data_IF_861583449819
#
_entry.id   IF_861583449819
#
_cell.length_a   1.000
_cell.length_b   1.000
_cell.length_c   1.000
_cell.angle_alpha   90.00
_cell.angle_beta   90.00
_cell.angle_gamma   90.00
#
_symmetry.space_group_name_H-M   'P 1'
#
loop_
_entity.id
_entity.type
_entity.pdbx_description
1 polymer ?
#
# COMPACT_ATOMS: atom_id res chain seq x y z
N UNK A 1 17.13 -29.09 -32.56
CA UNK A 1 17.25 -27.99 -33.72
C UNK A 1 18.53 -27.08 -32.58
N UNK A 2 19.51 -26.34 -33.73
CA UNK A 2 20.75 -25.82 -33.07
C UNK A 2 21.29 -24.35 -33.66
N UNK A 3 21.58 -23.27 -33.03
CA UNK A 3 21.72 -22.22 -33.27
C UNK A 3 23.03 -21.95 -32.49
N UNK A 4 24.16 -21.05 -33.30
CA UNK A 4 24.53 -20.35 -32.60
C UNK A 4 24.66 -18.83 -32.69
N UNK A 5 24.46 -18.04 -31.51
CA UNK A 5 24.32 -16.85 -31.47
C UNK A 5 25.03 -16.08 -30.58
N UNK A 6 26.15 -15.00 -30.39
CA UNK A 6 26.99 -14.77 -29.92
C UNK A 6 27.89 -15.23 -29.27
N UNK A 7 28.21 -16.37 -29.93
CA UNK A 7 29.17 -17.94 -29.48
C UNK A 7 28.54 -18.91 -28.59
N UNK A 8 27.41 -18.51 -28.02
CA UNK A 8 26.65 -19.20 -27.40
C UNK A 8 25.77 -20.47 -28.11
N UNK A 9 25.71 -21.67 -27.88
CA UNK A 9 25.34 -22.35 -28.78
C UNK A 9 23.66 -22.69 -27.68
N UNK A 10 22.67 -22.52 -28.75
CA UNK A 10 21.29 -23.18 -28.08
C UNK A 10 21.00 -24.00 -28.95
N UNK A 11 20.66 -25.01 -28.36
CA UNK A 11 20.51 -26.10 -28.84
C UNK A 11 18.94 -26.89 -28.07
N UNK A 12 17.99 -27.01 -28.87
CA UNK A 12 16.60 -27.75 -28.06
C UNK A 12 16.55 -29.24 -27.83
N UNK A 13 18.18 -30.52 -28.38
CA UNK A 13 18.21 -31.23 -28.19
C UNK A 13 18.52 -31.38 -26.60
N UNK A 14 19.57 -30.98 -26.44
CA UNK A 14 20.41 -30.51 -25.37
C UNK A 14 20.18 -29.79 -23.86
N UNK A 15 19.23 -28.74 -24.08
CA UNK A 15 18.07 -27.58 -23.60
C UNK A 15 16.82 -28.27 -22.79
N UNK A 16 16.81 -28.09 -21.54
CA UNK A 16 15.41 -27.98 -21.01
C UNK A 16 14.61 -27.19 -21.44
N UNK A 17 13.24 -28.19 -21.94
CA UNK A 17 12.22 -27.42 -22.10
C UNK A 17 11.52 -26.87 -21.35
N UNK A 18 11.27 -26.01 -20.79
CA UNK A 18 10.48 -25.04 -19.50
C UNK A 18 8.96 -24.88 -19.38
N UNK A 19 8.50 -24.64 -20.86
CA UNK A 19 7.27 -24.84 -20.94
C UNK A 19 6.57 -24.21 -22.91
N UNK A 20 5.77 -24.98 -23.26
CA UNK A 20 5.41 -24.94 -24.36
C UNK A 20 3.45 -24.44 -24.67
N UNK A 21 3.09 -23.24 -25.50
CA UNK A 21 2.24 -23.24 -25.54
C UNK A 21 1.91 -22.60 -26.92
N UNK A 22 0.47 -22.93 -27.04
CA UNK A 22 -0.44 -22.62 -28.68
C UNK A 22 -0.47 -21.38 -28.54
N UNK A 23 -0.39 -20.41 -29.88
CA UNK A 23 -1.57 -19.30 -29.80
C UNK A 23 -2.87 -19.68 -29.50
N UNK A 24 -3.49 -19.49 -28.79
CA UNK A 24 -5.05 -19.52 -28.33
C UNK A 24 -5.97 -18.78 -29.31
N UNK A 25 -6.08 -19.16 -30.83
CA UNK A 25 -6.61 -18.81 -31.45
C UNK A 25 -7.66 -20.05 -32.01
N UNK A 26 -8.58 -20.72 -32.09
CA UNK A 26 -8.67 -22.50 -32.58
C UNK A 26 -8.47 -22.71 -34.07
N UNK A 27 -8.16 -21.59 -35.24
CA UNK A 27 -7.05 -21.90 -36.24
C UNK A 27 -5.84 -22.09 -36.42
N UNK A 28 -5.26 -21.57 -35.30
CA UNK A 28 -3.79 -21.70 -35.50
C UNK A 28 -3.26 -22.34 -34.59
N UNK A 29 -2.22 -23.38 -35.61
CA UNK A 29 -1.26 -24.66 -35.16
C UNK A 29 0.37 -23.81 -34.61
N UNK A 30 0.10 -22.60 -34.55
CA UNK A 30 1.12 -21.75 -34.19
C UNK A 30 1.60 -22.46 -32.78
N UNK A 31 2.79 -22.24 -32.13
CA UNK A 31 3.55 -22.74 -31.30
C UNK A 31 4.70 -21.69 -30.93
N UNK A 32 4.96 -21.76 -29.73
CA UNK A 32 5.82 -21.21 -28.71
C UNK A 32 6.44 -22.35 -27.54
N UNK A 33 7.76 -22.23 -27.73
CA UNK A 33 8.57 -23.02 -26.24
C UNK A 33 9.38 -22.06 -25.43
N UNK A 34 9.86 -22.25 -24.55
CA UNK A 34 11.05 -21.41 -23.92
C UNK A 34 11.80 -22.65 -23.31
N UNK A 35 13.19 -22.47 -23.30
CA UNK A 35 13.63 -23.24 -23.15
C UNK A 35 15.08 -22.67 -22.18
N UNK A 36 15.87 -23.36 -21.32
CA UNK A 36 17.21 -22.98 -21.13
C UNK A 36 18.05 -24.22 -21.17
N UNK A 37 19.10 -23.54 -21.42
CA UNK A 37 20.87 -24.45 -22.15
C UNK A 37 21.18 -24.97 -20.07
N UNK A 38 21.99 -25.63 -20.56
CA UNK A 38 22.82 -26.55 -19.51
C UNK A 38 23.71 -25.41 -18.69
N UNK A 39 23.98 -24.61 -19.09
CA UNK A 39 24.96 -23.40 -18.79
C UNK A 39 23.97 -22.11 -17.95
N UNK A 40 22.25 -22.07 -18.46
CA UNK A 40 21.28 -21.17 -17.49
C UNK A 40 21.02 -19.94 -18.38
N UNK A 41 21.65 -19.96 -19.64
CA UNK A 41 20.96 -19.46 -20.48
C UNK A 41 19.22 -19.42 -21.12
N UNK A 42 18.90 -18.84 -21.31
CA UNK A 42 17.41 -19.08 -22.07
C UNK A 42 17.47 -18.67 -23.16
N UNK A 43 16.12 -19.35 -24.21
CA UNK A 43 15.84 -19.19 -25.66
C UNK A 43 14.48 -19.25 -25.71
N UNK A 44 13.78 -18.75 -26.89
CA UNK A 44 12.01 -18.83 -27.51
C UNK A 44 12.91 -18.79 -28.59
N UNK A 45 11.76 -20.23 -28.85
CA UNK A 45 11.32 -20.78 -30.16
C UNK A 45 10.26 -21.00 -30.59
N UNK A 46 9.64 -20.22 -31.56
CA UNK A 46 8.46 -19.91 -32.31
C UNK A 46 8.11 -20.86 -33.38
N UNK A 47 7.07 -21.29 -33.78
CA UNK A 47 6.95 -21.82 -35.07
C UNK A 47 5.92 -21.85 -35.56
N UNK A 48 5.54 -21.51 -36.91
CA UNK A 48 3.88 -21.10 -37.45
C UNK A 48 3.02 -22.06 -37.56
N UNK A 49 2.28 -21.52 -38.19
CA UNK A 49 1.01 -23.02 -38.09
C UNK A 49 1.42 -24.06 -39.55
N UNK A 50 2.83 -24.11 -40.46
CA UNK A 50 3.46 -25.48 -40.81
C UNK A 50 4.26 -25.39 -39.90
N UNK A 51 4.57 -25.54 -39.18
CA UNK A 51 5.51 -26.21 -37.87
C UNK A 51 6.67 -25.80 -38.26
N UNK A 52 6.90 -24.46 -39.21
CA UNK A 52 8.33 -23.75 -39.63
C UNK A 52 8.87 -23.42 -38.57
N UNK A 53 9.94 -23.19 -38.00
CA UNK A 53 10.70 -22.24 -36.85
C UNK A 53 10.54 -20.61 -37.88
N UNK A 54 9.92 -20.05 -37.33
CA UNK A 54 9.85 -18.48 -37.69
C UNK A 54 10.89 -17.55 -36.50
N UNK A 55 10.55 -17.94 -35.08
CA UNK A 55 11.48 -17.18 -34.33
C UNK A 55 12.04 -18.23 -33.90
N UNK A 56 13.80 -18.15 -33.22
CA UNK A 56 14.91 -18.58 -32.71
C UNK A 56 15.72 -17.08 -32.25
N UNK A 57 15.18 -16.65 -30.72
CA UNK A 57 16.06 -15.56 -30.50
C UNK A 57 16.16 -15.81 -29.13
N UNK A 58 18.15 -15.84 -28.30
CA UNK A 58 18.19 -15.82 -27.03
C UNK A 58 17.13 -14.71 -26.29
N UNK A 59 16.64 -14.76 -25.21
CA UNK A 59 16.14 -13.91 -23.89
C UNK A 59 16.39 -13.67 -23.01
N UNK A 60 16.28 -12.67 -22.13
CA UNK A 60 16.98 -12.77 -20.82
C UNK A 60 16.29 -12.95 -20.13
N UNK A 61 17.14 -13.05 -18.54
CA UNK A 61 16.66 -13.23 -16.85
C UNK A 61 15.54 -13.07 -16.91
N UNK A 62 14.78 -11.54 -17.02
CA UNK A 62 13.90 -11.17 -16.66
C UNK A 62 12.79 -11.61 -18.02
N UNK A 63 13.26 -11.16 -19.10
CA UNK A 63 12.23 -11.17 -20.05
C UNK A 63 12.21 -13.74 -19.92
N UNK A 64 12.62 -13.92 -19.17
CA UNK A 64 12.56 -15.34 -18.98
C UNK A 64 11.51 -15.71 -17.72
N UNK A 65 11.57 -14.91 -16.77
CA UNK A 65 11.04 -14.71 -15.62
C UNK A 65 9.39 -14.49 -15.93
N UNK A 66 9.27 -13.24 -16.49
CA UNK A 66 7.84 -12.36 -17.09
C UNK A 66 7.33 -13.45 -17.51
N UNK A 67 7.70 -14.51 -18.46
CA UNK A 67 7.12 -15.85 -19.33
C UNK A 67 7.02 -16.80 -18.42
N UNK A 68 7.62 -17.46 -17.67
CA UNK A 68 6.92 -18.12 -16.42
C UNK A 68 5.85 -17.83 -15.91
N UNK A 69 6.18 -16.21 -15.37
CA UNK A 69 5.45 -15.91 -14.19
C UNK A 69 3.71 -15.91 -15.04
N UNK A 70 3.30 -15.76 -16.49
CA UNK A 70 2.35 -15.93 -17.10
C UNK A 70 1.91 -17.35 -17.49
N UNK A 71 2.68 -18.24 -17.61
CA UNK A 71 2.70 -19.52 -18.70
C UNK A 71 2.44 -20.89 -17.63
N UNK A 72 3.79 -20.71 -16.43
CA UNK A 72 4.25 -21.71 -15.45
C UNK A 72 4.73 -21.43 -14.42
N UNK A 73 3.84 -20.40 -13.54
CA UNK A 73 4.26 -19.89 -12.76
C UNK A 73 5.11 -21.10 -11.28
N UNK A 74 4.80 -21.76 -11.56
CA UNK A 74 4.60 -23.13 -10.85
C UNK A 74 6.32 -23.46 -11.13
N UNK A 75 7.32 -23.10 -12.10
CA UNK A 75 8.67 -23.10 -12.25
C UNK A 75 9.02 -21.98 -11.98
N UNK A 76 8.67 -20.38 -11.40
CA UNK A 76 9.61 -19.50 -11.74
C UNK A 76 10.87 -19.48 -10.56
N UNK A 77 9.83 -20.09 -9.29
CA UNK A 77 11.16 -20.57 -7.87
C UNK A 77 12.13 -21.23 -8.25
N UNK A 78 11.76 -22.10 -9.11
CA UNK A 78 12.83 -23.34 -9.61
C UNK A 78 13.84 -22.98 -10.16
N UNK A 79 13.88 -21.63 -11.08
CA UNK A 79 14.40 -21.21 -12.22
C UNK A 79 15.49 -20.15 -11.25
N UNK A 80 14.35 -19.41 -10.74
CA UNK A 80 15.18 -17.56 -10.36
C UNK A 80 15.18 -17.40 -8.74
N UNK A 81 14.77 -18.75 -8.36
CA UNK A 81 15.06 -18.31 -6.50
C UNK A 81 13.35 -18.33 -5.48
N UNK A 82 13.47 -18.37 -5.09
CA UNK A 82 12.11 -17.69 -3.77
C UNK A 82 11.61 -16.66 -4.26
N UNK A 83 10.38 -16.60 -5.10
CA UNK A 83 9.98 -15.16 -5.33
C UNK A 83 9.45 -14.18 -3.91
N UNK A 84 10.03 -13.19 -3.62
CA UNK A 84 9.50 -12.24 -2.44
C UNK A 84 8.01 -12.70 -2.04
N UNK A 85 7.58 -13.48 -0.95
CA UNK A 85 6.17 -13.00 -0.84
C UNK A 85 5.83 -11.65 -0.74
N UNK A 86 4.81 -11.00 -1.77
CA UNK A 86 4.35 -9.62 -1.28
C UNK A 86 4.19 -9.66 0.31
N UNK A 87 5.44 -8.94 0.85
CA UNK A 87 5.06 -8.70 2.16
C UNK A 87 4.12 -7.68 2.38
N UNK A 88 4.02 -7.54 3.92
CA UNK A 88 2.96 -5.90 4.32
C UNK A 88 3.12 -5.10 3.99
N UNK A 89 2.37 -4.36 2.55
CA UNK A 89 2.92 -2.69 2.67
C UNK A 89 2.76 -2.08 3.53
N UNK A 90 4.75 -1.67 3.51
CA UNK A 90 4.98 -0.82 4.49
C UNK A 90 4.66 0.54 4.66
N UNK A 91 3.87 0.84 3.48
CA UNK A 91 3.52 2.34 3.30
C UNK A 91 2.48 2.68 2.54
N UNK A 92 1.14 3.31 3.03
CA UNK A 92 0.10 3.67 2.42
C UNK A 92 0.67 4.70 0.98
N UNK A 93 -0.55 4.39 0.32
CA UNK A 93 -0.41 5.13 -1.23
C UNK A 93 -0.07 6.83 -1.04
N UNK A 94 -0.34 6.78 -0.31
CA UNK A 94 -0.63 8.75 0.63
C UNK A 94 0.64 9.21 0.75
N UNK A 95 1.55 8.30 1.65
CA UNK A 95 2.88 8.47 1.85
C UNK A 95 3.65 8.21 1.04
N UNK A 96 3.57 7.40 -0.33
CA UNK A 96 4.18 7.35 -0.82
C UNK A 96 4.02 8.41 -1.92
N UNK A 97 3.05 8.68 -2.38
CA UNK A 97 3.31 10.00 -3.28
C UNK A 97 3.28 11.37 -2.57
N UNK A 98 3.24 11.63 -1.44
CA UNK A 98 3.85 12.53 -0.58
C UNK A 98 5.66 12.41 -0.47
N UNK A 99 6.08 11.41 -0.42
CA UNK A 99 7.13 11.12 -1.01
C UNK A 99 7.86 11.41 -2.47
N UNK A 100 7.20 11.52 -3.22
CA UNK A 100 7.17 11.55 -4.68
C UNK A 100 7.23 13.22 -4.60
N UNK A 101 6.54 13.97 -4.07
CA UNK A 101 6.72 15.20 -3.88
C UNK A 101 8.19 15.85 -3.02
N UNK A 102 8.19 15.49 -2.49
CA UNK A 102 9.53 15.67 -1.81
C UNK A 102 10.74 15.56 -2.51
N UNK A 103 10.59 14.75 -3.82
CA UNK A 103 11.70 14.23 -5.06
C UNK A 103 11.73 15.50 -5.75
N UNK A 104 10.46 16.76 -6.04
CA UNK A 104 10.73 17.47 -6.83
C UNK A 104 11.70 18.63 -6.40
N UNK A 105 12.70 18.40 -5.18
CA UNK A 105 13.57 19.21 -5.16
C UNK A 105 15.34 18.51 -5.60
N UNK A 106 15.08 17.24 -6.86
CA UNK A 106 16.39 17.30 -7.54
C UNK A 106 15.88 17.90 -8.29
N UNK A 107 17.33 18.20 -8.92
CA UNK A 107 17.51 18.53 -10.39
C UNK A 107 16.88 17.67 -11.49
N UNK A 108 16.70 17.88 -12.58
CA UNK A 108 16.39 17.09 -14.20
C UNK A 108 17.56 15.97 -14.18
N UNK A 109 19.00 16.58 -13.90
CA UNK A 109 20.11 15.66 -13.69
C UNK A 109 19.88 14.39 -12.59
N UNK A 110 19.53 14.58 -11.85
CA UNK A 110 19.80 13.97 -10.18
C UNK A 110 18.02 13.14 -10.18
N UNK A 111 17.66 13.52 -11.26
CA UNK A 111 16.15 12.87 -11.03
C UNK A 111 16.55 11.81 -12.31
N UNK A 112 17.12 11.90 -13.54
CA UNK A 112 17.32 10.97 -14.39
C UNK A 112 18.35 10.22 -14.03
N UNK A 113 19.04 10.22 -13.22
CA UNK A 113 20.15 9.57 -12.42
C UNK A 113 19.10 8.44 -11.11
N UNK A 114 18.23 8.97 -10.80
CA UNK A 114 17.81 8.69 -9.70
C UNK A 114 16.98 7.23 -9.91
N UNK A 115 16.20 7.65 -11.78
CA UNK A 115 15.70 6.68 -12.88
C UNK A 115 16.53 5.38 -13.08
N UNK A 116 17.38 5.76 -13.59
CA UNK A 116 18.90 5.30 -13.58
C UNK A 116 19.38 4.08 -12.24
N UNK A 117 19.17 4.56 -10.89
CA UNK A 117 19.11 3.93 -9.73
C UNK A 117 18.20 2.59 -9.12
N UNK A 118 16.92 3.37 -10.28
CA UNK A 118 16.07 2.18 -9.96
C UNK A 118 16.19 0.80 -10.95
N UNK A 119 16.73 0.88 -11.88
CA UNK A 119 17.08 -0.11 -13.21
C UNK A 119 17.43 0.58 -14.19
N UNK A 120 17.39 -0.17 -15.26
CA UNK A 120 17.64 0.27 -16.64
C UNK A 120 16.87 0.57 -17.76
N UNK A 121 15.41 0.42 -16.98
CA UNK A 121 14.53 0.07 -17.96
C UNK A 121 13.48 1.71 -17.80
N UNK A 122 13.61 2.40 -16.08
CA UNK A 122 13.07 3.07 -15.71
C UNK A 122 13.55 4.26 -16.61
N UNK A 123 14.14 5.01 -17.18
CA UNK A 123 14.20 5.79 -17.71
C UNK A 123 13.45 6.09 -19.24
N UNK A 124 13.16 4.49 -19.57
CA UNK A 124 11.90 4.47 -20.98
C UNK A 124 10.81 4.44 -20.93
N UNK A 125 10.28 4.18 -19.28
CA UNK A 125 9.43 4.51 -19.08
C UNK A 125 8.85 5.57 -18.08
N UNK A 126 9.30 6.93 -17.71
CA UNK A 126 9.41 8.00 -17.70
C UNK A 126 9.80 8.69 -18.88
N UNK A 127 9.00 9.70 -18.95
CA UNK A 127 9.59 10.81 -20.58
C UNK A 127 10.19 11.14 -20.42
N UNK A 128 11.44 11.53 -21.03
CA UNK A 128 12.41 12.31 -21.28
C UNK A 128 12.66 13.79 -21.23
N UNK A 129 13.52 14.70 -21.05
CA UNK A 129 13.27 15.86 -21.18
C UNK A 129 13.09 16.53 -22.82
N UNK A 130 12.23 17.49 -23.01
CA UNK A 130 12.55 18.62 -21.62
C UNK A 130 11.02 18.87 -21.10
N UNK A 131 10.67 17.71 -20.73
CA UNK A 131 9.48 17.72 -19.87
C UNK A 131 9.41 17.96 -18.47
N UNK A 132 8.87 18.81 -17.40
CA UNK A 132 9.26 19.24 -15.95
C UNK A 132 9.05 18.99 -15.29
N UNK A 133 9.94 18.64 -14.18
CA UNK A 133 10.16 17.64 -13.59
C UNK A 133 9.31 17.28 -12.97
N UNK A 134 8.23 17.92 -12.24
CA UNK A 134 6.83 17.82 -11.99
C UNK A 134 6.27 16.69 -12.63
N UNK A 135 6.12 17.09 -13.98
CA UNK A 135 5.39 16.24 -15.29
C UNK A 135 6.12 14.95 -14.88
N UNK A 136 6.99 14.23 -14.93
CA UNK A 136 7.78 13.00 -14.91
C UNK A 136 7.63 12.55 -13.55
N UNK A 137 7.41 13.29 -12.38
CA UNK A 137 7.05 12.89 -11.30
C UNK A 137 5.71 12.38 -11.20
N UNK A 138 4.66 13.19 -11.78
CA UNK A 138 3.39 12.66 -12.15
C UNK A 138 3.13 10.97 -12.45
N UNK A 139 4.28 11.12 -14.02
CA UNK A 139 3.99 10.09 -14.55
C UNK A 139 5.22 9.03 -13.60
N UNK A 140 6.04 8.91 -13.05
CA UNK A 140 6.22 8.20 -11.57
C UNK A 140 5.17 7.36 -10.63
N UNK A 141 4.07 8.27 -10.46
CA UNK A 141 3.08 8.15 -9.82
C UNK A 141 2.55 7.27 -10.08
N UNK A 142 2.01 7.20 -11.49
CA UNK A 142 1.19 6.88 -12.37
C UNK A 142 2.01 5.31 -12.61
N UNK A 143 3.35 5.07 -12.98
CA UNK A 143 3.61 3.35 -12.89
C UNK A 143 3.81 3.44 -11.46
N UNK A 144 4.14 3.87 -10.21
CA UNK A 144 3.72 3.11 -9.17
C UNK A 144 2.25 2.74 -9.03
N UNK A 145 0.95 3.53 -9.15
CA UNK A 145 -0.37 3.36 -9.19
C UNK A 145 -0.79 1.74 -10.13
N UNK A 146 -0.18 1.86 -11.54
CA UNK A 146 -0.32 0.30 -12.30
C UNK A 146 0.49 -0.60 -11.17
N UNK A 147 1.29 -0.54 -10.83
CA UNK A 147 1.99 -1.68 -10.35
C UNK A 147 2.57 -1.24 -8.73
N UNK A 148 1.96 -1.12 -7.71
CA UNK A 148 2.59 -0.84 -6.38
C UNK A 148 3.68 -1.70 -5.72
N UNK A 149 3.18 -3.44 -6.19
CA UNK A 149 4.07 -4.11 -5.73
C UNK A 149 5.19 -4.53 -6.11
N UNK A 150 5.95 -3.51 -7.62
CA UNK A 150 6.70 -3.30 -8.59
C UNK A 150 8.06 -3.65 -7.56
N UNK A 151 8.65 -3.99 -7.81
CA UNK A 151 10.25 -4.33 -7.69
C UNK A 151 11.19 -3.65 -8.25
N UNK A 152 12.08 -3.18 -7.47
CA UNK A 152 13.47 -2.01 -8.79
C UNK A 152 14.62 -3.32 -9.20
N UNK A 153 15.69 -3.01 -9.55
CA UNK A 153 16.40 -4.36 -10.06
C UNK A 153 16.96 -4.96 -9.32
N UNK A 154 17.62 -4.35 -8.02
CA UNK A 154 18.26 -5.08 -6.66
C UNK A 154 17.14 -5.99 -6.01
N UNK A 155 15.99 -5.91 -5.98
CA UNK A 155 14.59 -6.69 -5.72
C UNK A 155 14.29 -5.98 -4.80
N UNK A 156 14.39 -4.95 -3.81
CA UNK A 156 13.43 -3.69 -2.96
C UNK A 156 12.19 -3.23 -3.72
N UNK A 157 11.34 -2.85 -2.98
CA UNK A 157 9.88 -2.36 -3.36
C UNK A 157 10.18 -0.90 -3.48
N UNK A 158 9.52 -0.69 -4.73
CA UNK A 158 9.25 0.28 -5.21
C UNK A 158 8.98 1.77 -3.94
N UNK A 159 8.28 1.45 -3.47
CA UNK A 159 7.43 2.04 -2.23
C UNK A 159 8.95 2.33 -1.15
N UNK A 160 9.66 1.40 -1.10
CA UNK A 160 10.57 1.65 0.38
C UNK A 160 11.75 2.70 -0.47
N UNK A 161 11.83 2.14 -1.61
CA UNK A 161 12.93 3.11 -2.55
C UNK A 161 13.03 4.61 -2.74
N UNK A 162 11.55 4.91 -3.34
CA UNK A 162 10.97 5.99 -2.93
C UNK A 162 10.86 7.09 -1.62
N UNK A 163 10.32 6.41 -0.62
CA UNK A 163 10.21 6.76 1.06
C UNK A 163 11.77 7.17 1.66
N UNK A 164 12.48 6.33 0.90
CA UNK A 164 14.25 6.29 1.61
C UNK A 164 14.98 7.41 0.67
N UNK A 165 14.30 7.79 -0.94
CA UNK A 165 15.07 9.04 -1.48
C UNK A 165 14.51 9.89 -0.78
N UNK A 166 13.25 10.31 -0.21
CA UNK A 166 12.37 11.02 -0.12
C UNK A 166 13.04 11.65 1.43
N UNK A 167 13.26 10.24 2.80
CA UNK A 167 14.13 10.91 3.55
C UNK A 167 15.06 11.56 3.66
N UNK A 168 15.96 10.95 2.33
CA UNK A 168 17.45 11.55 2.15
C UNK A 168 17.92 13.23 1.87
N UNK A 169 16.66 13.09 1.17
CA UNK A 169 16.33 14.47 0.96
C UNK A 169 15.55 15.93 2.23
N UNK A 170 15.32 15.26 3.63
CA UNK A 170 14.99 16.05 4.71
C UNK A 170 16.36 16.69 5.15
N UNK A 171 16.12 17.91 5.61
CA UNK A 171 16.95 18.59 6.41
C UNK A 171 17.65 17.56 7.84
N UNK A 172 18.63 17.32 7.71
CA UNK A 172 19.59 16.53 8.65
C UNK A 172 19.07 17.14 9.88
N UNK A 173 19.35 18.31 10.28
CA UNK A 173 18.99 19.04 11.73
C UNK A 173 17.83 20.42 11.20
N UNK A 174 16.56 20.44 12.12
CA UNK A 174 16.23 21.53 12.58
C UNK A 174 17.60 22.67 12.76
N UNK A 175 17.21 23.24 11.39
CA UNK A 175 17.92 24.69 11.91
C UNK A 175 17.56 26.02 12.52
N UNK A 176 18.09 25.94 14.08
CA UNK A 176 17.52 26.83 14.92
C UNK A 176 18.04 28.49 14.06
N UNK A 177 16.60 29.25 14.21
CA UNK A 177 17.48 30.47 13.41
C UNK A 177 18.14 31.42 15.24
N UNK A 178 18.67 32.15 14.37
CA UNK A 178 19.41 32.81 16.09
C UNK A 178 18.01 33.55 16.41
N UNK A 179 17.10 33.22 16.34
CA UNK A 179 15.88 34.31 16.90
C UNK A 179 15.84 33.13 18.17
N UNK A 180 16.09 31.38 17.88
CA UNK A 180 15.43 30.97 18.69
C UNK A 180 14.65 30.45 18.60
N UNK A 181 13.58 30.58 17.48
CA UNK A 181 12.83 29.83 16.50
C UNK A 181 13.59 28.24 15.64
N UNK A 182 12.79 27.58 15.37
CA UNK A 182 12.96 26.43 14.47
C UNK A 182 12.90 26.72 12.99
N UNK A 183 13.66 26.82 12.04
CA UNK A 183 13.26 26.91 10.83
C UNK A 183 11.85 26.08 10.18
N UNK A 184 11.31 27.07 9.54
CA UNK A 184 9.70 26.90 9.42
C UNK A 184 9.52 25.56 8.09
N UNK A 185 9.53 24.19 8.48
CA UNK A 185 9.60 23.40 7.41
C UNK A 185 8.51 23.66 6.19
N UNK A 186 9.07 23.34 5.06
CA UNK A 186 8.11 23.30 3.63
C UNK A 186 6.87 22.39 4.13
N UNK A 187 5.97 22.74 3.10
CA UNK A 187 4.44 22.09 3.50
C UNK A 187 5.08 21.01 2.86
N UNK A 188 5.06 20.09 1.67
CA UNK A 188 5.94 19.17 0.99
C UNK A 188 6.83 17.91 1.89
N UNK A 189 7.43 18.37 2.93
CA UNK A 189 8.14 17.62 4.00
C UNK A 189 7.25 17.38 5.09
N UNK A 190 6.57 18.43 5.99
CA UNK A 190 5.38 18.59 6.77
C UNK A 190 4.35 17.16 6.01
N UNK A 191 3.52 17.37 5.13
CA UNK A 191 2.65 16.19 5.01
C UNK A 191 3.90 14.88 4.70
N UNK A 192 4.54 14.91 3.93
CA UNK A 192 5.40 13.68 3.77
C UNK A 192 5.89 13.03 5.66
N UNK A 193 6.24 13.95 6.25
CA UNK A 193 6.47 13.29 7.81
C UNK A 193 5.51 13.14 8.57
N UNK A 194 4.48 13.55 8.23
CA UNK A 194 3.34 13.61 9.03
C UNK A 194 2.47 12.13 8.48
N UNK A 195 2.79 11.96 7.05
CA UNK A 195 2.37 10.54 6.45
C UNK A 195 2.50 9.82 6.63
N UNK A 196 4.09 9.49 7.10
CA UNK A 196 4.94 8.51 7.70
C UNK A 196 4.71 8.22 9.26
N UNK A 197 4.16 9.30 9.96
CA UNK A 197 3.68 9.18 11.23
C UNK A 197 2.27 8.12 11.63
N UNK A 198 1.26 8.47 10.44
CA UNK A 198 -0.01 7.48 10.13
C UNK A 198 0.88 6.67 9.93
N UNK A 199 1.09 6.20 8.81
CA UNK A 199 2.15 4.86 9.08
C UNK A 199 2.38 4.16 9.95
N UNK A 200 2.94 4.34 10.55
CA UNK A 200 3.72 4.50 11.99
C UNK A 200 5.16 4.23 12.08
N UNK A 201 5.90 5.53 11.47
CA UNK A 201 6.65 5.96 11.33
C UNK A 201 7.12 7.23 12.05
N UNK A 202 8.70 7.35 11.93
CA UNK A 202 9.21 8.03 12.40
C UNK A 202 10.68 8.78 11.71
N UNK A 203 10.93 9.74 11.02
CA UNK A 203 12.52 9.59 11.04
C UNK A 203 13.22 10.32 12.08
N UNK A 204 14.48 9.71 12.00
CA UNK A 204 15.17 10.18 13.30
C UNK A 204 16.89 10.39 12.60
N UNK A 205 17.23 11.01 13.13
CA UNK A 205 18.98 11.25 12.35
C UNK A 205 19.10 10.82 11.00
N UNK A 206 18.06 11.29 10.01
CA UNK A 206 17.83 11.33 9.15
C UNK A 206 17.69 9.72 8.13
N UNK A 207 17.20 9.21 9.11
CA UNK A 207 16.97 7.73 8.88
C UNK A 207 15.25 7.26 9.55
N UNK A 208 14.78 6.35 8.57
CA UNK A 208 13.63 5.99 8.69
C UNK A 208 13.37 4.65 9.86
N UNK A 209 12.45 5.30 11.10
CA UNK A 209 12.32 4.19 11.95
C UNK A 209 11.23 3.84 12.33
N UNK A 210 10.62 2.76 12.75
CA UNK A 210 9.52 2.71 13.41
C UNK A 210 9.00 2.76 14.52
N UNK A 211 7.88 3.66 14.62
CA UNK A 211 7.37 4.45 15.41
C UNK A 211 6.66 2.94 16.30
N UNK A 212 6.26 2.05 15.83
CA UNK A 212 5.35 1.04 16.46
C UNK A 212 6.16 -0.74 16.07
N UNK A 213 5.84 -1.39 16.61
CA UNK A 213 6.38 -2.98 16.27
C UNK A 213 5.61 -2.96 14.81
N UNK A 214 6.35 -3.76 14.47
CA UNK A 214 6.61 -4.05 13.01
C UNK A 214 4.99 -4.91 12.65
N UNK A 215 4.88 -5.89 13.37
CA UNK A 215 3.30 -6.70 13.91
C UNK A 215 2.24 -6.06 13.66
N UNK A 216 2.62 -4.20 13.44
CA UNK A 216 1.03 -3.69 13.50
C UNK A 216 1.26 -3.31 12.01
N UNK A 217 0.39 -3.67 11.02
CA UNK A 217 0.12 -3.64 9.70
C UNK A 217 -1.06 -2.28 9.64
N UNK A 218 -0.49 -1.26 9.60
CA UNK A 218 -1.06 0.09 9.80
C UNK A 218 -1.70 0.14 8.28
N UNK A 219 -1.20 0.21 7.32
CA UNK A 219 -1.58 0.48 5.91
C UNK A 219 -2.55 -0.46 5.50
N UNK A 220 -2.26 -1.59 5.71
CA UNK A 220 -3.15 -2.47 5.48
C UNK A 220 -4.02 -2.31 5.97
N UNK A 221 -4.50 -2.44 7.02
CA UNK A 221 -5.65 -1.98 8.28
C UNK A 221 -6.41 -0.94 7.49
N UNK A 222 -5.96 0.05 7.58
CA UNK A 222 -6.44 1.11 6.62
C UNK A 222 -6.73 1.09 5.15
N UNK A 223 -6.16 0.30 4.21
CA UNK A 223 -6.12 0.01 2.72
C UNK A 223 -7.66 -1.08 3.11
N UNK A 224 -7.92 -2.26 3.89
CA UNK A 224 -8.87 -3.25 3.95
C UNK A 224 -9.79 -2.27 4.86
N UNK A 225 -10.17 -1.05 5.90
CA UNK A 225 -11.00 -0.67 6.07
C UNK A 225 -11.69 0.06 5.14
N UNK A 226 -11.23 0.92 4.47
CA UNK A 226 -11.61 1.67 3.07
C UNK A 226 -12.16 0.69 1.96
N UNK A 227 -11.51 -0.49 1.81
CA UNK A 227 -12.27 -1.29 1.31
C UNK A 227 -14.04 -2.29 1.86
N UNK A 228 -13.81 -2.36 2.41
CA UNK A 228 -15.04 -2.88 3.90
C UNK A 228 -16.01 -2.11 3.68
N UNK A 229 -15.73 -0.79 3.60
CA UNK A 229 -16.46 0.29 4.12
C UNK A 229 -17.24 0.72 2.87
N UNK A 230 -16.02 0.49 1.93
CA UNK A 230 -16.76 0.82 0.30
C UNK A 230 -17.57 -0.82 -0.28
N UNK A 231 -17.75 -1.60 0.11
CA UNK A 231 -18.00 -2.93 -0.16
C UNK A 231 -19.21 -3.06 0.91
N UNK A 232 -19.70 -2.46 1.73
CA UNK A 232 -21.07 -1.93 2.67
C UNK A 232 -21.58 -0.68 2.55
N UNK A 233 -20.85 0.09 1.64
CA UNK A 233 -21.72 1.21 1.33
C UNK A 233 -21.98 1.94 2.97
N UNK A 234 -21.02 1.86 3.64
CA UNK A 234 -21.25 2.77 4.59
C UNK A 234 -20.37 4.34 4.77
N UNK A 235 -20.99 4.84 3.18
CA UNK A 235 -20.69 6.53 2.98
C UNK A 235 -20.55 7.66 3.87
N UNK A 236 -20.92 7.38 4.97
CA UNK A 236 -21.39 8.90 6.02
C UNK A 236 -20.12 8.04 7.12
N UNK A 237 -19.82 6.87 7.44
CA UNK A 237 -18.79 6.92 8.52
C UNK A 237 -17.39 7.33 7.60
N UNK A 238 -17.29 6.28 6.22
CA UNK A 238 -16.11 6.61 5.07
C UNK A 238 -15.62 8.47 5.15
N UNK A 239 -16.83 8.93 4.83
CA UNK A 239 -16.29 10.52 5.20
C UNK A 239 -16.25 11.09 6.30
N UNK A 240 -16.31 10.70 7.23
CA UNK A 240 -15.49 11.23 8.50
C UNK A 240 -14.27 10.50 8.71
N UNK A 241 -14.47 9.26 8.21
CA UNK A 241 -12.60 8.74 8.11
C UNK A 241 -11.69 9.77 7.20
N UNK A 242 -12.43 9.98 5.90
CA UNK A 242 -11.33 10.84 5.30
C UNK A 242 -11.50 12.23 5.76
N UNK A 243 -11.96 12.69 6.34
CA UNK A 243 -11.85 13.89 7.04
C UNK A 243 -11.11 14.05 8.51
N UNK A 244 -11.40 13.06 8.81
CA UNK A 244 -10.58 12.56 10.11
C UNK A 244 -8.94 12.82 9.39
N UNK A 245 -8.41 11.86 8.70
CA UNK A 245 -7.47 11.90 8.04
C UNK A 245 -6.92 13.28 7.37
N UNK A 246 -7.42 13.92 6.70
CA UNK A 246 -7.38 15.71 6.14
C UNK A 246 -6.85 16.23 7.33
N UNK A 247 -7.77 16.07 8.55
CA UNK A 247 -7.36 17.09 9.54
C UNK A 247 -6.16 16.64 10.24
N UNK A 248 -6.23 15.24 10.44
CA UNK A 248 -5.00 14.67 10.76
C UNK A 248 -3.54 15.21 10.30
N UNK A 249 -3.45 15.17 8.73
CA UNK A 249 -2.41 15.66 7.69
C UNK A 249 -2.10 17.35 8.33
N UNK A 250 -3.43 18.28 8.18
CA UNK A 250 -3.42 19.57 8.09
C UNK A 250 -2.83 19.89 10.02
N UNK A 251 -2.22 19.04 10.76
CA UNK A 251 -2.04 19.99 11.97
C UNK A 251 -3.17 20.40 12.84
N UNK A 252 -4.89 19.75 12.37
CA UNK A 252 -6.08 20.63 13.22
C UNK A 252 -6.27 19.30 13.73
N UNK A 253 -5.69 18.82 15.14
CA UNK A 253 -6.12 17.87 15.92
C UNK A 253 -7.44 18.19 16.69
N UNK A 254 -7.84 19.15 16.84
CA UNK A 254 -9.04 19.04 17.42
C UNK A 254 -9.82 18.83 16.62
N UNK A 255 -10.15 18.88 15.12
CA UNK A 255 -11.06 18.90 14.16
C UNK A 255 -10.72 17.04 13.73
N UNK A 256 -9.60 16.57 13.78
CA UNK A 256 -9.53 15.84 13.47
C UNK A 256 -10.01 14.55 14.55
N UNK A 257 -10.18 14.96 15.72
CA UNK A 257 -10.08 14.18 17.39
C UNK A 257 -11.78 14.26 17.25
N UNK A 258 -12.29 14.93 16.79
CA UNK A 258 -13.99 15.29 16.33
C UNK A 258 -14.39 14.26 15.07
N UNK A 259 -13.63 13.92 14.13
CA UNK A 259 -13.87 13.37 12.92
C UNK A 259 -13.38 11.89 13.22
N UNK A 260 -12.77 11.83 14.22
CA UNK A 260 -12.65 10.30 14.56
C UNK A 260 -13.74 9.66 15.39
N UNK A 261 -14.08 10.69 16.24
CA UNK A 261 -14.84 10.65 17.29
C UNK A 261 -16.23 9.88 16.16
N UNK A 262 -16.62 10.54 15.48
CA UNK A 262 -18.25 10.98 14.44
C UNK A 262 -18.06 9.33 13.79
N UNK A 263 -16.48 9.43 13.14
CA UNK A 263 -16.47 8.13 12.53
C UNK A 263 -16.78 7.16 13.04
N UNK A 264 -15.95 6.54 14.16
CA UNK A 264 -16.62 5.45 14.97
C UNK A 264 -18.03 5.32 15.69
N UNK A 265 -19.00 6.55 16.13
CA UNK A 265 -19.91 6.25 16.62
C UNK A 265 -20.62 6.10 15.41
N UNK A 266 -20.59 6.62 14.26
CA UNK A 266 -21.71 6.46 12.92
C UNK A 266 -21.10 5.05 12.50
N UNK A 267 -20.06 4.66 12.38
CA UNK A 267 -20.19 3.17 11.97
C UNK A 267 -20.87 2.26 12.66
N UNK A 268 -20.67 2.42 13.64
CA UNK A 268 -21.62 1.20 14.77
C UNK A 268 -22.72 1.73 14.99
N UNK A 269 -23.42 3.03 14.73
CA UNK A 269 -24.77 3.04 14.78
C UNK A 269 -25.30 2.70 13.28
N UNK A 270 -24.65 2.35 12.08
CA UNK A 270 -24.38 2.26 10.73
C UNK A 270 -24.92 0.74 11.10
N UNK A 271 -23.78 0.04 11.45
CA UNK A 271 -23.75 -1.33 11.99
C UNK A 271 -25.33 -1.74 12.38
N UNK A 272 -25.28 -1.21 13.50
CA UNK A 272 -26.26 -1.45 14.08
C UNK A 272 -28.06 -1.40 13.17
N UNK A 273 -28.25 -0.27 12.82
CA UNK A 273 -29.30 -0.43 11.71
C UNK A 273 -29.18 -1.54 10.55
N UNK A 274 -28.39 -1.77 10.40
CA UNK A 274 -28.02 -3.03 9.09
C UNK A 274 -28.36 -4.11 9.91
N UNK A 275 -28.11 -4.61 10.98
CA UNK A 275 -28.29 -5.88 11.46
C UNK A 275 -29.75 -6.34 12.32
N UNK A 276 -30.10 -4.29 12.05
CA UNK A 276 -31.44 -5.13 13.11
C UNK A 276 -31.83 -3.35 12.62
N UNK A 277 -32.64 -3.34 11.31
CA UNK A 277 -33.63 -2.23 10.81
C UNK A 277 -34.14 -1.10 12.21
N UNK A 278 -34.68 -1.81 13.18
CA UNK A 278 -35.96 -1.20 14.35
C UNK A 278 -34.52 -0.83 15.15
N UNK A 279 -33.26 -0.57 15.15
CA UNK A 279 -32.53 0.10 15.91
C UNK A 279 -32.26 1.61 15.00
N UNK A 280 -33.12 1.76 14.17
CA UNK A 280 -33.35 3.18 13.64
C UNK A 280 -34.16 4.11 14.72
N UNK A 281 -35.21 3.01 15.21
CA UNK A 281 -36.40 4.11 16.03
C UNK A 281 -35.32 4.52 17.52
N UNK A 282 -34.14 3.67 17.50
CA UNK A 282 -33.36 4.25 19.06
C UNK A 282 -32.53 5.56 19.16
N UNK A 283 -32.48 5.97 19.75
CA UNK A 283 -31.50 7.28 20.07
C UNK A 283 -29.56 6.34 19.61
N UNK A 284 -29.51 7.69 18.68
CA UNK A 284 -27.71 7.00 18.52
C UNK A 284 -26.76 6.85 19.83
N UNK A 285 -25.83 6.36 19.02
CA UNK A 285 -24.34 5.79 19.97
C UNK A 285 -25.16 4.64 21.13
N UNK A 286 -25.11 5.24 22.25
CA UNK A 286 -25.00 4.52 23.45
C UNK A 286 -26.35 3.04 23.20
N UNK A 287 -27.43 3.50 23.25
CA UNK A 287 -28.66 2.60 22.53
C UNK A 287 -28.44 1.71 21.51
N UNK A 288 -28.07 2.08 20.26
CA UNK A 288 -27.89 1.22 19.44
C UNK A 288 -26.57 0.31 19.81
N UNK A 289 -25.36 1.27 20.51
CA UNK A 289 -24.13 -0.09 20.72
C UNK A 289 -24.96 -1.38 21.88
N UNK A 290 -25.68 -1.05 22.67
CA UNK A 290 -26.42 -1.73 23.67
C UNK A 290 -27.23 -2.63 22.27
N UNK A 291 -28.02 -2.42 22.13
CA UNK A 291 -28.74 -3.38 20.58
C UNK A 291 -27.74 -4.09 19.81
N UNK A 292 -26.16 -3.77 19.64
CA UNK A 292 -25.51 -4.76 18.99
C UNK A 292 -25.27 -5.30 20.28
N UNK A 293 -25.29 -5.48 21.33
CA UNK A 293 -24.46 -6.23 22.53
C UNK A 293 -25.78 -7.25 22.51
N UNK A 294 -26.84 -6.90 22.15
CA UNK A 294 -27.80 -7.71 22.68
C UNK A 294 -28.08 -9.03 21.56
N UNK A 295 -28.40 -8.47 20.05
CA UNK A 295 -27.57 -9.28 19.20
C UNK A 295 -26.47 -10.40 19.11
N UNK A 296 -25.55 -9.57 20.06
CA UNK A 296 -24.24 -10.54 20.40
C UNK A 296 -23.18 -10.37 19.21
N UNK A 297 -23.30 -9.32 18.45
CA UNK A 297 -22.37 -8.80 17.56
C UNK A 297 -21.19 -7.85 18.42
N UNK A 298 -21.45 -7.15 19.71
CA UNK A 298 -20.09 -6.47 20.87
C UNK A 298 -20.55 -8.26 21.39
N UNK A 299 -18.89 -8.79 21.70
CA UNK A 299 -18.83 -9.64 22.75
C UNK A 299 -18.63 -8.91 24.67
N UNK A 300 -19.92 -9.99 24.71
CA UNK A 300 -19.37 -9.71 26.63
C UNK A 300 -18.43 -10.58 27.49
N UNK A 301 -18.37 -11.55 26.33
CA UNK A 301 -16.88 -12.74 26.70
C UNK A 301 -15.90 -12.02 26.68
N UNK A 302 -15.51 -11.54 25.23
CA UNK A 302 -14.14 -10.61 25.34
C UNK A 302 -14.04 -9.36 25.63
N UNK A 303 -15.10 -8.59 26.69
CA UNK A 303 -15.08 -7.50 27.07
C UNK A 303 -15.41 -6.54 26.02
N UNK A 304 -15.60 -6.34 24.91
CA UNK A 304 -15.66 -5.61 24.10
C UNK A 304 -17.18 -4.59 24.84
N UNK A 305 -18.15 -5.10 25.36
CA UNK A 305 -19.18 -4.61 25.80
C UNK A 305 -19.64 -4.77 27.22
N UNK A 306 -19.93 -3.94 27.99
CA UNK A 306 -20.85 -3.95 29.62
C UNK A 306 -21.77 -3.36 30.05
N UNK A 307 -22.84 -3.19 30.21
CA UNK A 307 -23.94 -2.57 30.69
C UNK A 307 -23.23 -1.46 32.11
N UNK A 308 -22.74 -1.95 32.56
CA UNK A 308 -21.93 -1.18 33.79
C UNK A 308 -21.52 -0.01 33.32
N UNK A 309 -20.76 -0.11 32.13
CA UNK A 309 -20.14 0.86 31.28
C UNK A 309 -18.62 0.78 31.32
N UNK A 310 -18.23 -0.35 31.91
CA UNK A 310 -16.95 -0.90 32.09
C UNK A 310 -16.00 -1.34 30.87
N UNK A 311 -17.09 -1.90 29.72
CA UNK A 311 -16.50 -2.74 28.37
C UNK A 311 -15.63 -2.09 27.87
N UNK A 312 -14.46 -2.39 26.98
CA UNK A 312 -13.25 -1.67 26.19
C UNK A 312 -13.84 -0.64 25.08
N UNK A 313 -14.84 -0.97 24.59
CA UNK A 313 -15.92 -0.27 23.90
C UNK A 313 -16.36 1.38 24.66
N UNK A 314 -16.91 0.83 25.70
CA UNK A 314 -17.10 2.13 26.39
C UNK A 314 -16.25 2.88 27.36
N UNK A 315 -15.06 1.99 27.52
CA UNK A 315 -13.62 2.74 27.82
C UNK A 315 -12.62 3.94 26.73
N UNK A 316 -12.98 3.14 25.32
CA UNK A 316 -12.52 3.73 24.54
C UNK A 316 -13.70 5.41 24.02
N UNK A 317 -14.22 4.93 23.74
CA UNK A 317 -15.32 6.00 23.78
C UNK A 317 -15.60 7.18 24.41
N UNK A 318 -15.06 6.78 25.84
CA UNK A 318 -14.20 7.98 27.42
C UNK A 318 -13.32 8.50 27.15
N UNK A 319 -11.71 7.40 26.04
CA UNK A 319 -11.03 8.30 25.86
C UNK A 319 -10.89 8.92 24.58
N UNK A 320 -11.86 8.99 23.98
CA UNK A 320 -12.01 9.60 22.57
C UNK A 320 -12.99 10.83 23.37
N UNK A 321 -13.51 11.12 24.23
CA UNK A 321 -14.26 12.34 24.95
C UNK A 321 -13.87 12.53 26.39
N UNK A 322 -12.36 12.75 26.63
CA UNK A 322 -11.94 12.90 27.95
C UNK A 322 -12.68 13.85 28.62
N UNK A 323 -13.07 14.93 28.16
CA UNK A 323 -13.60 16.16 28.41
C UNK A 323 -14.86 16.97 27.82
N UNK A 324 -15.52 15.97 27.44
CA UNK A 324 -16.88 16.73 27.06
C UNK A 324 -16.67 17.14 25.14
N UNK A 325 -17.66 17.93 25.03
CA UNK A 325 -18.07 18.39 23.42
C UNK A 325 -16.61 20.00 22.87
N UNK A 326 -15.77 20.25 24.29
CA UNK A 326 -15.12 21.21 24.13
C UNK A 326 -14.08 20.22 24.66
N UNK A 327 -12.64 20.47 23.37
CA UNK A 327 -11.60 19.89 23.30
C UNK A 327 -10.60 20.62 24.37
N UNK A 328 -9.87 19.72 25.31
CA UNK A 328 -8.87 20.10 25.79
C UNK A 328 -7.83 20.26 24.37
N UNK A 329 -6.71 20.80 24.56
CA UNK A 329 -5.46 20.91 23.53
C UNK A 329 -5.36 19.95 23.30
N UNK A 330 -5.36 18.93 22.13
CA UNK A 330 -4.59 17.50 21.91
C UNK A 330 -3.68 18.14 20.99
N UNK A 331 -2.49 17.64 21.68
CA UNK A 331 -1.33 17.13 20.85
C UNK A 331 -1.46 16.34 19.65
N UNK A 332 -0.22 16.38 18.70
CA UNK A 332 -0.01 15.44 17.86
C UNK A 332 0.00 14.02 18.03
N UNK A 333 0.56 13.49 19.44
CA UNK A 333 0.86 12.59 19.63
C UNK A 333 -0.83 11.78 20.60
N UNK A 334 -1.24 12.18 20.85
CA UNK A 334 -2.22 11.99 21.46
C UNK A 334 -3.53 11.54 19.91
N UNK A 335 -3.08 12.55 19.60
CA UNK A 335 -4.24 12.51 18.47
C UNK A 335 -4.02 11.42 17.78
N UNK A 336 -2.61 10.81 16.94
CA UNK A 336 -2.17 9.68 16.17
C UNK A 336 -2.55 8.61 17.04
N UNK A 337 -2.47 8.33 18.62
CA UNK A 337 -2.77 7.38 19.59
C UNK A 337 -4.00 6.76 19.53
N UNK A 338 -5.16 8.34 19.27
CA UNK A 338 -6.70 8.11 19.37
C UNK A 338 -6.59 7.70 17.78
N UNK A 339 -6.46 8.16 16.99
CA UNK A 339 -6.43 7.09 15.48
C UNK A 339 -6.47 5.81 15.71
N UNK A 340 -4.87 5.59 15.56
CA UNK A 340 -4.32 4.24 14.95
C UNK A 340 -5.54 3.11 15.84
N UNK A 341 -5.67 3.58 17.49
CA UNK A 341 -6.18 2.97 18.29
C UNK A 341 -7.57 2.90 18.02
N UNK A 342 -8.69 4.03 16.69
CA UNK A 342 -10.12 3.62 15.93
C UNK A 342 -9.91 3.28 14.91
N UNK A 343 -8.62 3.18 14.18
CA UNK A 343 -8.12 2.28 13.27
C UNK A 343 -8.63 0.66 13.25
N UNK A 344 -8.06 0.15 14.11
CA UNK A 344 -7.78 -1.31 14.55
C UNK A 344 -9.25 -1.90 15.22
N UNK A 345 -9.78 -0.84 16.29
CA UNK A 345 -11.05 -1.61 16.46
C UNK A 345 -11.89 -1.26 15.56
N UNK A 346 -12.17 -0.44 14.75
CA UNK A 346 -12.88 -0.16 13.46
C UNK A 346 -12.78 -1.48 12.31
N UNK A 347 -11.50 -1.91 12.19
CA UNK A 347 -11.24 -3.26 11.15
C UNK A 347 -11.69 -4.05 12.20
N UNK A 348 -11.61 -4.55 13.52
CA UNK A 348 -12.18 -5.60 14.10
C UNK A 348 -13.57 -5.68 13.91
N UNK A 349 -14.39 -4.51 14.02
CA UNK A 349 -15.83 -4.45 14.01
C UNK A 349 -15.86 -5.06 12.38
N UNK A 350 -15.61 -4.07 11.65
CA UNK A 350 -16.29 -4.15 9.88
C UNK A 350 -15.49 -5.53 9.26
N UNK A 351 -14.90 -6.43 9.76
CA UNK A 351 -14.49 -7.70 9.68
C UNK A 351 -15.34 -8.96 10.11
N UNK A 352 -15.75 -8.23 11.83
CA UNK A 352 -16.81 -9.18 12.07
C UNK A 352 -18.24 -8.97 11.35
N UNK A 353 -18.23 -7.69 11.09
CA UNK A 353 -19.50 -7.80 10.32
C UNK A 353 -19.50 -8.21 8.98
N UNK A 354 -18.74 -8.40 8.05
CA UNK A 354 -18.47 -8.85 6.95
C UNK A 354 -18.98 -10.34 6.98
N UNK A 355 -18.67 -11.04 7.91
CA UNK A 355 -18.63 -12.35 8.15
C UNK A 355 -20.49 -12.64 8.61
N UNK A 356 -20.53 -11.86 9.22
CA UNK A 356 -21.86 -11.72 9.95
C UNK A 356 -23.36 -11.68 8.81
N UNK A 357 -22.66 -10.86 7.69
CA UNK A 357 -23.65 -10.38 6.46
C UNK A 357 -23.65 -11.65 5.20
N UNK A 358 -22.31 -12.53 5.66
CA UNK A 358 -22.42 -13.50 4.51
C UNK A 358 -23.09 -15.09 5.03
N UNK A 359 -23.22 -15.20 6.07
CA UNK A 359 -24.05 -16.35 7.37
C UNK A 359 -25.39 -15.76 7.07
#
# INVERSE_FOLDING_TARGET
MKKIIGGIAYDTDTAECLTRSDHQHEMSQAWWSLYRTRQGAFFEVAADHDGVVDTYRPVSKEEARRYLERHANHLVERYFGPVPEAGPKRFSRRTVFAAVQVLNRLTHAEFTRFLFELGPDWPKMISPEPLSLAKRLNELMGVYDQNPDRLVEDGESLDDVLVEKAVSLLPAERRRLWSGEEEELREDHRDFLHRLEIDGFVVADGKLRTALPRSIALPEAQDELSALLLKHRFTVAQGHLDQAFSAHTSGNWAAANAQIRSFLDGLLDEIAERLDPSAAALGSGNQRRARLAALGFLSRDLNEWSDNGQGYLNGLIKRLHPHGSHPGLSDADDCTFRLHTVLLAARLFLVRFDKWDSA
#
